data_IF_930950834879
#
_entry.id   IF_930950834879
#
_cell.length_a   1.000
_cell.length_b   1.000
_cell.length_c   1.000
_cell.angle_alpha   90.00
_cell.angle_beta   90.00
_cell.angle_gamma   90.00
#
_symmetry.space_group_name_H-M   'P 1'
#
loop_
_entity.id
_entity.type
_entity.pdbx_description
1 polymer ?
#
# COMPACT_ATOMS: atom_id res chain seq x y z
N UNK A 1 2.39 2.01 5.28
CA UNK A 1 1.85 0.92 5.12
C UNK A 1 0.78 0.85 6.67
N UNK A 2 2.10 0.45 7.76
CA UNK A 2 1.80 -0.01 8.88
C UNK A 2 1.21 1.56 9.57
N UNK A 3 1.60 2.40 9.41
CA UNK A 3 1.52 4.03 9.88
C UNK A 3 -0.16 4.00 9.44
N UNK A 4 -0.57 4.38 8.95
CA UNK A 4 -1.57 4.33 7.93
C UNK A 4 -2.93 4.07 8.73
N UNK A 5 -2.77 2.40 8.87
CA UNK A 5 -3.51 1.33 9.29
C UNK A 5 -3.72 1.47 11.36
N UNK A 6 -2.36 1.82 11.87
CA UNK A 6 -2.74 2.32 12.88
C UNK A 6 -3.50 3.29 13.29
N UNK A 7 -3.29 4.44 12.30
CA UNK A 7 -3.74 5.85 12.28
C UNK A 7 -5.03 5.48 11.71
N UNK A 8 -6.39 4.37 11.17
CA UNK A 8 -7.28 4.08 11.14
C UNK A 8 -7.58 4.81 10.20
N UNK A 9 -6.36 5.55 8.89
CA UNK A 9 -6.94 5.93 7.52
C UNK A 9 -7.18 4.94 6.39
N UNK A 10 -5.99 4.22 6.93
CA UNK A 10 -6.56 2.41 6.06
C UNK A 10 -7.25 1.43 6.67
N UNK A 11 -7.99 1.06 5.51
CA UNK A 11 -8.85 -0.17 6.08
C UNK A 11 -7.60 -1.05 5.88
N UNK A 12 -8.17 -2.42 7.14
CA UNK A 12 -7.33 -3.77 7.97
C UNK A 12 -7.53 -4.66 6.62
N UNK A 13 -8.14 -4.76 5.55
CA UNK A 13 -8.40 -5.56 4.39
C UNK A 13 -7.05 -4.96 3.49
N UNK A 14 -6.16 -4.10 3.31
CA UNK A 14 -5.81 -3.85 3.04
C UNK A 14 -4.21 -4.37 3.45
N UNK A 15 -4.01 -4.08 4.36
CA UNK A 15 -2.85 -5.01 5.31
C UNK A 15 -2.88 -6.88 5.16
N UNK A 16 -4.43 -7.18 5.80
CA UNK A 16 -4.59 -8.47 5.55
C UNK A 16 -4.54 -9.08 4.02
N UNK A 17 -4.63 -8.28 2.79
CA UNK A 17 -4.85 -9.17 1.23
C UNK A 17 -3.62 -9.00 0.60
N UNK A 18 -2.83 -7.51 1.26
CA UNK A 18 -1.90 -7.18 0.19
C UNK A 18 -0.30 -7.53 1.08
N UNK A 19 -0.11 -7.47 2.97
CA UNK A 19 0.96 -7.87 3.22
C UNK A 19 1.15 -9.33 3.86
N UNK A 20 -0.31 -9.87 4.28
CA UNK A 20 -0.38 -10.92 4.78
C UNK A 20 -0.88 -12.13 3.55
N UNK A 21 -1.37 -11.60 2.72
CA UNK A 21 -2.17 -12.33 1.76
C UNK A 21 -0.90 -12.41 0.49
N UNK A 22 -1.70 -12.28 -0.66
CA UNK A 22 -1.26 -12.62 -1.79
C UNK A 22 -0.55 -10.99 -2.54
N UNK A 23 1.19 -11.07 -2.01
CA UNK A 23 2.29 -10.54 -2.17
C UNK A 23 1.84 -9.65 -3.73
N UNK A 24 2.15 -10.82 -4.27
CA UNK A 24 2.16 -10.79 -6.09
C UNK A 24 0.91 -9.88 -6.42
N UNK A 25 -0.20 -8.91 -5.70
CA UNK A 25 -1.03 -8.48 -6.10
C UNK A 25 -0.43 -6.76 -5.83
N UNK A 26 0.16 -6.66 -4.96
CA UNK A 26 0.56 -5.15 -4.44
C UNK A 26 1.58 -4.48 -5.68
N UNK A 27 1.08 -3.48 -5.66
CA UNK A 27 1.49 -3.04 -7.22
C UNK A 27 2.63 -2.03 -6.61
N UNK A 28 2.89 -1.45 -5.22
CA UNK A 28 3.92 -0.91 -4.60
C UNK A 28 5.29 -1.88 -3.95
N UNK A 29 5.02 -3.34 -4.00
CA UNK A 29 5.70 -4.28 -4.56
C UNK A 29 7.08 -4.62 -5.45
N UNK A 30 5.68 -4.36 -6.92
CA UNK A 30 6.40 -5.04 -8.24
C UNK A 30 6.87 -3.30 -8.56
N UNK A 31 6.56 -2.58 -8.06
CA UNK A 31 7.42 -1.14 -8.29
C UNK A 31 8.37 -1.16 -8.15
N UNK A 32 9.00 -1.82 -6.47
CA UNK A 32 9.97 -1.87 -5.79
C UNK A 32 11.18 -2.94 -6.40
N UNK A 33 10.55 -4.00 -6.97
CA UNK A 33 11.26 -5.27 -7.87
C UNK A 33 11.39 -4.66 -8.85
N UNK A 34 10.56 -3.81 -9.53
CA UNK A 34 11.36 -3.15 -10.84
C UNK A 34 12.19 -2.09 -10.84
N UNK A 35 12.45 -1.97 -9.74
CA UNK A 35 13.41 -0.35 -9.13
C UNK A 35 12.41 1.15 -9.33
N UNK A 36 10.95 1.21 -9.57
CA UNK A 36 10.57 2.11 -9.65
C UNK A 36 10.07 2.94 -8.37
N UNK A 37 9.99 4.09 -8.48
CA UNK A 37 10.15 4.64 -6.90
C UNK A 37 8.23 4.74 -7.10
N UNK A 38 7.79 4.70 -6.06
CA UNK A 38 6.04 4.81 -5.80
C UNK A 38 5.74 5.75 -4.82
N UNK A 39 4.57 6.63 -4.68
CA UNK A 39 4.14 7.18 -3.91
C UNK A 39 4.33 6.92 -2.23
N UNK A 40 4.42 7.42 -1.07
CA UNK A 40 4.18 7.20 0.23
C UNK A 40 2.42 6.85 0.13
N UNK A 41 1.39 8.11 -0.51
CA UNK A 41 0.01 7.73 -0.58
C UNK A 41 -0.30 6.66 -1.31
N UNK A 42 0.07 6.08 -2.17
CA UNK A 42 0.11 4.98 -3.37
C UNK A 42 -0.42 3.72 -2.13
N UNK A 43 -1.67 3.14 -2.41
CA UNK A 43 -2.55 2.23 -2.35
C UNK A 43 -1.82 0.60 -2.87
N UNK A 44 -1.74 -0.12 -2.35
CA UNK A 44 -1.25 -1.74 -2.97
C UNK A 44 -1.96 -1.66 -4.52
N UNK A 45 -3.46 -1.56 -4.93
CA UNK A 45 -3.83 -1.93 -5.89
C UNK A 45 -3.15 -0.68 -6.74
N UNK A 46 -2.53 0.17 -6.34
CA UNK A 46 -1.64 1.22 -7.55
C UNK A 46 -2.35 2.21 -7.11
N UNK A 47 -3.48 2.60 -6.69
CA UNK A 47 -4.29 4.19 -6.27
C UNK A 47 -3.30 4.75 -5.87
N UNK A 48 -3.20 6.20 -6.37
CA UNK A 48 -2.98 7.27 -4.95
C UNK A 48 -4.29 7.58 -4.13
N UNK A 49 -4.38 7.57 -2.92
CA UNK A 49 -4.93 7.76 -2.08
C UNK A 49 -4.66 9.29 -1.52
N UNK A 50 -5.29 10.19 -1.75
CA UNK A 50 -4.91 11.58 -1.51
C UNK A 50 -4.76 12.17 0.30
N UNK A 51 -6.13 10.92 0.87
CA UNK A 51 -6.42 11.60 2.22
C UNK A 51 -5.06 10.41 2.94
N UNK A 52 -4.21 9.67 2.28
CA UNK A 52 -3.01 9.57 2.96
C UNK A 52 -1.96 9.68 2.68
N UNK A 53 -1.87 11.04 3.38
CA UNK A 53 -1.14 12.38 3.89
C UNK A 53 -0.42 12.29 5.00
N UNK A 54 0.44 12.58 5.28
CA UNK A 54 1.46 12.17 6.64
C UNK A 54 0.54 13.96 7.32
#
# INVERSE_FOLDING_TARGET
MKWFFENGKLDGKWVNDYCFGDRTKCVRYKMEEDGRCHPDNMLPDGKIDERLQY
#
